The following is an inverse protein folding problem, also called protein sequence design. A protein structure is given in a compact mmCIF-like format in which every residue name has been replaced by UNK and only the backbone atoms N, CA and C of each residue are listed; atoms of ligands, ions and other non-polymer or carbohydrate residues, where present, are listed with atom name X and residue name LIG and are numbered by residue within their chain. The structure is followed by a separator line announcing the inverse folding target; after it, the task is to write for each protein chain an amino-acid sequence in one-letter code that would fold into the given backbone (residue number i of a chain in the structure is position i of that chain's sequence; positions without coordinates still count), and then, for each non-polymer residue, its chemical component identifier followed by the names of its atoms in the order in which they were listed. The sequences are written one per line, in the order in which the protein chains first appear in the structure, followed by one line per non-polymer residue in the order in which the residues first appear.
data_IF_655786370741
#
_entry.id   IF_655786370741
#
_cell.length_a   1.000
_cell.length_b   1.000
_cell.length_c   1.000
_cell.angle_alpha   90.00
_cell.angle_beta   90.00
_cell.angle_gamma   90.00
#
_symmetry.space_group_name_H-M   'P 1'
#
loop_
_entity.id
_entity.type
_entity.pdbx_description
1 polymer ?
#
# COMPACT_ATOMS: atom_id res chain seq x y z
N UNK A 1 -13.39 -46.66 29.66
CA UNK A 1 -13.05 -45.39 30.20
C UNK A 1 -12.37 -44.61 31.10
N UNK A 2 -12.86 -45.88 32.36
CA UNK A 2 -12.53 -46.18 33.96
C UNK A 2 -11.42 -45.22 34.45
N UNK A 3 -10.07 -45.73 33.95
CA UNK A 3 -8.77 -45.14 33.87
C UNK A 3 -8.95 -43.87 34.35
N UNK A 4 -9.43 -42.71 33.16
CA UNK A 4 -9.42 -41.39 32.96
C UNK A 4 -9.74 -41.04 33.85
N UNK A 5 -11.50 -41.58 34.84
CA UNK A 5 -11.84 -40.89 35.64
C UNK A 5 -11.24 -40.99 37.09
N UNK A 6 -10.22 -41.80 37.00
CA UNK A 6 -9.59 -41.82 38.20
C UNK A 6 -8.40 -41.05 38.53
N UNK A 7 -7.87 -40.59 37.33
CA UNK A 7 -6.60 -39.96 37.66
C UNK A 7 -7.21 -38.67 37.48
N UNK A 8 -7.84 -38.36 37.10
CA UNK A 8 -8.42 -36.61 36.96
C UNK A 8 -9.16 -36.03 38.42
N UNK A 9 -9.86 -37.05 39.15
CA UNK A 9 -10.43 -36.90 40.70
C UNK A 9 -8.79 -35.93 41.40
N UNK A 10 -7.63 -36.34 41.64
CA UNK A 10 -7.06 -34.99 42.40
C UNK A 10 -6.80 -34.29 42.02
N UNK A 11 -7.12 -33.60 40.56
CA UNK A 11 -6.45 -32.90 40.01
C UNK A 11 -7.95 -32.01 40.22
N UNK A 12 -9.03 -32.60 40.18
CA UNK A 12 -9.93 -31.79 39.76
C UNK A 12 -9.99 -30.68 41.26
N UNK A 13 -9.92 -31.56 42.34
CA UNK A 13 -10.19 -31.28 44.19
C UNK A 13 -9.25 -30.10 44.47
N UNK A 14 -7.75 -30.00 43.22
CA UNK A 14 -6.76 -29.56 43.68
C UNK A 14 -7.13 -27.73 43.21
N UNK A 15 -7.38 -27.79 41.97
CA UNK A 15 -8.23 -26.98 41.15
C UNK A 15 -9.12 -26.26 40.98
N UNK A 16 -10.33 -26.89 41.85
CA UNK A 16 -11.41 -26.35 42.62
C UNK A 16 -11.14 -25.57 44.28
N UNK A 17 -10.34 -26.12 44.53
CA UNK A 17 -9.44 -25.25 45.63
C UNK A 17 -8.53 -24.51 45.52
N UNK A 18 -8.06 -24.19 44.36
CA UNK A 18 -7.36 -22.84 44.18
C UNK A 18 -8.08 -21.86 43.50
N UNK A 19 -9.30 -22.70 42.34
CA UNK A 19 -9.63 -21.36 41.54
C UNK A 19 -11.28 -21.18 41.96
N UNK A 20 -11.86 -22.11 42.35
CA UNK A 20 -13.47 -22.10 42.99
C UNK A 20 -13.86 -22.85 42.44
N UNK A 21 -14.98 -23.59 42.05
CA UNK A 21 -16.18 -24.39 41.04
C UNK A 21 -16.54 -23.57 40.35
N UNK A 22 -16.69 -22.45 40.51
CA UNK A 22 -18.09 -21.03 39.67
C UNK A 22 -16.59 -20.95 38.97
N UNK A 23 -15.69 -20.95 38.75
CA UNK A 23 -14.61 -20.50 37.72
C UNK A 23 -14.34 -21.67 36.73
N UNK A 24 -14.58 -22.80 37.53
CA UNK A 24 -14.73 -24.49 36.86
C UNK A 24 -15.64 -24.32 35.56
N UNK A 25 -16.62 -23.91 36.35
CA UNK A 25 -18.25 -24.20 35.52
C UNK A 25 -18.28 -22.75 34.38
N UNK A 26 -17.89 -21.79 34.84
CA UNK A 26 -17.92 -20.77 33.93
C UNK A 26 -16.48 -21.23 32.88
N UNK A 27 -16.05 -21.46 32.61
CA UNK A 27 -14.99 -22.14 32.15
C UNK A 27 -15.55 -23.27 31.13
N UNK A 28 -15.96 -24.46 31.52
CA UNK A 28 -16.71 -25.43 31.00
C UNK A 28 -17.70 -24.92 29.69
N UNK A 29 -18.46 -24.03 30.62
CA UNK A 29 -19.64 -23.00 29.70
C UNK A 29 -18.46 -22.45 28.27
N UNK A 30 -17.90 -21.71 28.76
CA UNK A 30 -17.31 -21.00 27.84
C UNK A 30 -17.00 -22.05 26.54
N UNK A 31 -16.09 -23.01 27.00
CA UNK A 31 -15.97 -23.87 26.08
C UNK A 31 -16.97 -24.61 25.10
N UNK A 32 -18.20 -24.98 26.12
CA UNK A 32 -19.22 -25.17 25.26
C UNK A 32 -19.80 -24.29 24.67
N UNK A 33 -20.01 -23.46 24.91
CA UNK A 33 -20.68 -21.85 23.68
C UNK A 33 -19.68 -21.72 22.44
N UNK A 34 -18.40 -21.70 23.07
CA UNK A 34 -16.88 -21.69 21.80
C UNK A 34 -17.58 -22.56 20.57
N UNK A 35 -17.27 -23.83 21.16
CA UNK A 35 -17.54 -25.13 20.19
C UNK A 35 -19.07 -25.31 19.57
N UNK A 36 -20.02 -24.62 20.84
CA UNK A 36 -21.51 -24.60 19.01
C UNK A 36 -21.21 -23.47 17.84
N UNK A 37 -20.35 -22.47 18.10
CA UNK A 37 -19.99 -21.34 17.29
C UNK A 37 -19.12 -21.74 16.04
N UNK A 38 -17.97 -22.90 16.93
CA UNK A 38 -16.84 -23.39 15.69
C UNK A 38 -17.19 -23.74 14.69
N UNK A 39 -18.28 -24.95 14.41
CA UNK A 39 -18.95 -25.17 13.39
C UNK A 39 -19.15 -24.01 12.36
N UNK A 40 -20.15 -23.36 12.54
CA UNK A 40 -20.47 -22.15 11.54
C UNK A 40 -19.15 -21.10 11.34
N UNK A 41 -18.50 -21.29 12.07
CA UNK A 41 -16.70 -20.46 11.86
C UNK A 41 -16.68 -20.89 10.94
N UNK A 42 -15.86 -22.18 10.93
CA UNK A 42 -15.12 -22.88 9.88
C UNK A 42 -16.36 -23.06 8.87
N UNK A 43 -17.43 -23.58 8.86
CA UNK A 43 -18.18 -23.01 7.35
C UNK A 43 -17.86 -21.97 6.67
N UNK A 44 -18.15 -20.82 7.10
CA UNK A 44 -17.97 -19.39 6.71
C UNK A 44 -16.24 -19.43 5.94
N UNK A 45 -15.41 -19.63 6.90
CA UNK A 45 -14.31 -19.39 6.73
C UNK A 45 -14.01 -20.39 5.28
N UNK A 46 -14.02 -21.73 5.26
CA UNK A 46 -14.42 -22.15 3.92
C UNK A 46 -15.17 -21.95 2.66
N UNK A 47 -16.22 -21.41 3.14
CA UNK A 47 -16.53 -20.74 2.04
C UNK A 47 -16.09 -19.32 1.55
N UNK A 48 -15.33 -18.41 2.51
CA UNK A 48 -14.80 -17.43 1.91
C UNK A 48 -13.39 -17.75 1.05
N UNK A 49 -12.75 -18.82 1.75
CA UNK A 49 -11.69 -19.66 0.75
C UNK A 49 -12.51 -20.00 -0.10
N UNK A 50 -13.62 -20.45 -0.70
CA UNK A 50 -14.11 -21.33 -2.03
C UNK A 50 -14.12 -19.89 -3.02
N UNK A 51 -14.83 -18.70 -2.33
CA UNK A 51 -14.93 -17.55 -2.68
C UNK A 51 -13.73 -16.92 -3.64
N UNK A 52 -13.04 -16.91 -2.91
CA UNK A 52 -11.37 -16.38 -3.25
C UNK A 52 -10.89 -17.04 -4.33
N UNK A 53 -11.25 -18.22 -4.60
CA UNK A 53 -10.53 -19.36 -5.79
C UNK A 53 -11.83 -19.78 -6.91
N UNK A 54 -12.78 -18.97 -6.69
CA UNK A 54 -13.62 -18.70 -7.73
C UNK A 54 -13.27 -18.03 -8.97
N UNK A 55 -13.42 -18.75 -10.02
CA UNK A 55 -12.99 -17.89 -11.58
C UNK A 55 -13.55 -16.45 -11.53
N UNK A 56 -14.44 -16.05 -11.03
CA UNK A 56 -15.18 -14.83 -10.88
C UNK A 56 -14.78 -13.48 -10.01
N UNK A 57 -13.42 -14.46 -9.20
CA UNK A 57 -12.67 -13.44 -8.23
C UNK A 57 -11.31 -12.97 -8.78
N UNK A 58 -11.19 -11.98 -9.08
CA UNK A 58 -10.09 -11.41 -9.57
C UNK A 58 -9.19 -10.57 -8.65
N UNK A 59 -7.89 -10.71 -7.98
CA UNK A 59 -6.52 -10.37 -7.18
C UNK A 59 -6.41 -9.09 -8.33
N UNK A 60 -6.42 -7.61 -7.90
CA UNK A 60 -5.64 -5.97 -8.58
C UNK A 60 -4.68 -6.25 -7.15
N UNK A 61 -3.67 -6.13 -7.00
CA UNK A 61 -2.07 -5.17 -6.51
C UNK A 61 -2.15 -4.50 -6.86
N UNK A 62 -2.17 -3.16 -5.86
CA UNK A 62 -1.73 -1.93 -5.25
C UNK A 62 -0.57 -1.62 -4.98
N UNK A 63 0.32 -0.70 -5.37
CA UNK A 63 1.54 -0.50 -4.62
C UNK A 63 1.88 0.74 -5.73
N UNK A 64 3.13 1.41 -4.91
CA UNK A 64 3.86 2.46 -5.18
C UNK A 64 5.10 2.23 -5.88
N UNK A 65 5.90 2.36 -6.23
CA UNK A 65 6.93 2.83 -7.03
C UNK A 65 8.81 2.96 -5.96
N UNK A 66 7.79 2.99 -4.48
CA UNK A 66 9.14 2.97 -3.78
C UNK A 66 9.37 1.69 -3.01
N UNK A 67 10.57 1.62 -2.85
CA UNK A 67 11.15 0.46 -2.77
C UNK A 67 10.54 -0.63 -1.67
N UNK A 68 10.37 -0.19 -0.33
CA UNK A 68 9.35 -1.29 0.63
C UNK A 68 8.05 -1.60 0.07
N UNK A 69 7.04 -0.57 -0.39
CA UNK A 69 5.78 -1.12 -0.99
C UNK A 69 5.94 -2.14 -2.24
N UNK A 70 6.45 -1.38 -3.02
CA UNK A 70 7.13 -2.53 -4.35
C UNK A 70 7.45 -4.42 -3.65
N UNK A 71 8.62 -4.31 -3.05
CA UNK A 71 8.82 -5.84 -2.55
C UNK A 71 7.52 -6.37 -1.68
N UNK A 72 6.78 -5.68 -1.03
CA UNK A 72 6.01 -5.92 -0.52
C UNK A 72 4.73 -6.78 -1.73
N UNK A 73 4.33 -5.95 -2.36
CA UNK A 73 3.50 -6.04 -3.58
C UNK A 73 4.40 -7.37 -4.35
N UNK A 74 5.53 -7.64 -5.06
CA UNK A 74 6.00 -8.48 -5.47
C UNK A 74 6.11 -9.79 -4.53
N UNK A 75 6.24 -9.66 -3.36
CA UNK A 75 6.30 -10.90 -2.44
C UNK A 75 4.56 -11.34 -2.40
N UNK A 76 3.62 -10.44 -2.53
CA UNK A 76 2.02 -11.09 -2.31
C UNK A 76 1.75 -11.40 -3.38
N UNK A 77 2.41 -10.75 -4.82
CA UNK A 77 2.02 -11.69 -5.92
C UNK A 77 2.70 -13.25 -6.14
N UNK A 78 3.84 -13.69 -5.48
CA UNK A 78 4.57 -15.02 -5.62
C UNK A 78 3.49 -15.59 -4.59
N UNK A 79 2.69 -15.03 -3.57
CA UNK A 79 2.10 -15.52 -2.89
C UNK A 79 0.54 -16.20 -3.31
N UNK A 80 0.09 -15.22 -4.37
CA UNK A 80 -1.49 -15.29 -4.83
C UNK A 80 -1.06 -16.29 -6.15
N UNK A 81 0.03 -16.58 -6.37
CA UNK A 81 0.34 -17.68 -7.55
C UNK A 81 0.73 -18.89 -6.85
N UNK A 82 1.46 -19.05 -5.65
CA UNK A 82 1.58 -20.16 -4.81
C UNK A 82 -0.22 -20.53 -4.71
N UNK A 83 -0.29 -20.12 -4.20
CA UNK A 83 -1.96 -20.50 -3.96
C UNK A 83 -2.53 -19.94 -4.87
N UNK A 84 -2.56 -20.02 -5.89
CA UNK A 84 -3.56 -20.13 -7.32
C UNK A 84 -4.71 -19.46 -7.42
N UNK A 85 -4.59 -18.15 -7.00
CA UNK A 85 -5.44 -17.34 -6.94
C UNK A 85 -5.35 -16.61 -8.13
N UNK A 86 -6.45 -15.87 -8.85
CA UNK A 86 -6.48 -15.20 -9.96
C UNK A 86 -6.20 -13.78 -9.65
N UNK A 87 -4.72 -13.68 -10.05
CA UNK A 87 -4.41 -12.37 -10.31
C UNK A 87 -4.69 -11.50 -11.58
N UNK A 88 -5.15 -10.55 -11.78
CA UNK A 88 -5.49 -10.48 -12.92
C UNK A 88 -5.03 -8.78 -13.39
N UNK A 89 -4.57 -7.90 -12.17
CA UNK A 89 -3.19 -6.89 -12.34
C UNK A 89 -2.69 -6.45 -11.24
N UNK A 90 -1.48 -5.88 -11.92
CA UNK A 90 -0.67 -4.72 -10.60
C UNK A 90 -1.30 -3.20 -11.37
N UNK A 91 -1.03 -2.49 -9.97
CA UNK A 91 -1.35 -1.17 -10.79
C UNK A 91 -0.57 -0.27 -9.45
N UNK A 92 0.42 0.08 -10.40
CA UNK A 92 1.27 1.42 -9.93
C UNK A 92 1.09 2.57 -9.53
N UNK A 93 1.02 3.31 -8.25
CA UNK A 93 -0.02 3.98 -8.04
C UNK A 93 0.92 5.31 -7.42
N UNK A 94 0.31 6.74 -7.67
CA UNK A 94 1.51 7.91 -7.63
C UNK A 94 2.98 7.69 -8.25
N UNK A 95 2.42 7.67 -9.25
CA UNK A 95 3.59 7.50 -10.23
C UNK A 95 4.34 9.09 -10.81
N UNK A 96 5.21 9.46 -10.50
CA UNK A 96 5.73 10.74 -10.94
C UNK A 96 5.51 11.45 -12.50
N UNK A 97 5.55 12.51 -12.63
CA UNK A 97 5.46 12.56 -14.00
C UNK A 97 6.48 12.77 -14.61
N UNK A 98 6.58 12.13 -16.25
CA UNK A 98 7.63 11.62 -17.18
C UNK A 98 8.52 12.95 -17.02
N UNK A 99 8.26 14.20 -17.09
CA UNK A 99 8.56 15.62 -17.28
C UNK A 99 9.91 15.82 -16.02
N UNK A 100 9.73 14.92 -15.28
CA UNK A 100 10.91 14.80 -14.09
C UNK A 100 12.24 14.34 -14.22
N UNK A 101 11.97 13.66 -15.56
CA UNK A 101 12.97 12.58 -15.84
C UNK A 101 13.70 13.11 -17.49
N UNK A 102 13.30 14.76 -17.78
CA UNK A 102 13.91 14.86 -18.28
C UNK A 102 15.05 15.74 -18.53
N UNK A 103 16.48 15.84 -19.01
CA UNK A 103 17.55 16.05 -18.96
C UNK A 103 17.46 17.74 -18.93
N UNK A 104 16.87 17.92 -19.94
CA UNK A 104 16.60 19.59 -20.46
C UNK A 104 16.06 20.71 -19.51
N UNK A 105 15.28 20.17 -19.05
CA UNK A 105 14.40 20.13 -17.22
C UNK A 105 15.33 20.65 -15.93
N UNK A 106 16.16 19.15 -15.87
CA UNK A 106 16.65 19.14 -14.86
C UNK A 106 18.12 20.76 -14.96
N UNK A 107 18.73 20.60 -16.52
CA UNK A 107 19.78 21.60 -16.89
C UNK A 107 19.35 23.08 -16.29
N UNK A 108 17.36 23.34 -16.98
CA UNK A 108 17.20 24.33 -16.86
C UNK A 108 16.66 24.49 -15.17
N UNK A 109 16.30 23.94 -14.29
CA UNK A 109 16.36 24.08 -12.95
C UNK A 109 17.95 24.18 -12.46
N UNK A 110 19.05 23.78 -12.72
CA UNK A 110 19.91 23.66 -12.38
C UNK A 110 20.78 25.82 -12.61
N UNK A 111 20.53 25.81 -14.12
CA UNK A 111 20.71 27.12 -14.57
C UNK A 111 19.73 28.09 -13.61
N UNK A 112 18.46 27.73 -13.07
CA UNK A 112 17.67 28.43 -12.52
C UNK A 112 18.35 28.30 -11.20
N UNK A 113 18.92 27.75 -10.22
CA UNK A 113 19.94 27.67 -9.11
C UNK A 113 20.83 28.89 -8.73
N UNK A 114 21.61 28.75 -10.12
CA UNK A 114 23.09 29.66 -10.20
C UNK A 114 22.64 31.06 -10.73
N UNK A 115 21.57 31.06 -11.04
CA UNK A 115 21.57 32.67 -11.96
C UNK A 115 19.82 33.55 -11.50
N UNK A 116 19.45 33.07 -10.31
CA UNK A 116 18.36 33.27 -9.25
C UNK A 116 18.30 35.29 -8.90
N UNK A 117 19.49 35.36 -8.76
CA UNK A 117 19.96 36.63 -8.37
C UNK A 117 19.81 37.75 -9.29
N UNK A 118 20.23 37.05 -10.78
CA UNK A 118 20.40 38.01 -12.28
C UNK A 118 18.73 38.10 -12.56
N UNK A 119 18.17 36.88 -12.40
CA UNK A 119 16.71 36.66 -12.94
C UNK A 119 15.30 37.26 -12.04
N UNK A 120 16.00 37.61 -10.62
CA UNK A 120 15.01 38.50 -9.78
C UNK A 120 15.41 39.95 -10.22
N UNK A 121 16.71 40.17 -10.48
CA UNK A 121 16.98 41.78 -10.63
C UNK A 121 16.35 42.15 -12.26
N UNK A 122 15.89 40.97 -13.04
CA UNK A 122 15.78 41.75 -14.20
C UNK A 122 13.89 41.52 -14.07
N UNK A 123 13.34 40.81 -13.22
CA UNK A 123 12.13 40.83 -13.15
C UNK A 123 11.32 42.02 -13.07
N UNK A 124 10.58 42.37 -13.61
CA UNK A 124 9.83 43.58 -14.13
C UNK A 124 9.28 44.06 -12.07
N UNK A 125 9.47 45.40 -11.47
CA UNK A 125 9.41 45.66 -10.54
C UNK A 125 7.79 45.55 -9.84
N UNK A 126 6.83 44.91 -10.65
CA UNK A 126 5.21 44.48 -9.55
C UNK A 126 5.46 42.99 -9.54
N UNK A 127 6.47 42.46 -9.36
CA UNK A 127 6.91 40.89 -8.68
C UNK A 127 6.84 40.84 -7.16
N UNK A 128 7.61 42.12 -6.90
CA UNK A 128 8.16 41.90 -5.28
C UNK A 128 8.88 42.37 -5.30
N UNK A 129 9.87 42.06 -3.90
CA UNK A 129 11.18 42.46 -3.70
C UNK A 129 12.29 41.55 -4.16
N UNK A 130 13.06 42.14 -4.65
CA UNK A 130 14.08 41.01 -5.49
C UNK A 130 14.58 39.39 -4.81
N UNK A 131 15.00 40.04 -3.61
CA UNK A 131 15.64 39.14 -2.55
C UNK A 131 14.92 38.05 -2.36
N UNK A 132 13.52 38.41 -2.25
CA UNK A 132 12.14 37.16 -2.19
C UNK A 132 12.23 36.44 -3.32
N UNK A 133 12.22 37.03 -4.68
CA UNK A 133 12.11 36.08 -5.89
C UNK A 133 12.63 35.35 -6.54
N UNK A 134 14.14 35.43 -5.37
CA UNK A 134 15.37 34.90 -5.98
C UNK A 134 15.25 33.70 -5.38
N UNK A 135 14.63 33.68 -3.63
CA UNK A 135 14.45 32.56 -2.81
C UNK A 135 13.82 31.46 -3.54
N UNK A 136 12.50 32.06 -4.00
CA UNK A 136 11.39 31.33 -4.17
C UNK A 136 11.72 30.44 -5.97
N UNK A 137 12.57 31.48 -6.70
CA UNK A 137 13.65 30.67 -7.99
C UNK A 137 14.45 29.85 -7.74
N UNK A 138 14.88 29.83 -6.27
CA UNK A 138 15.94 28.57 -5.53
C UNK A 138 15.12 27.50 -5.12
N UNK A 139 14.27 27.98 -4.34
CA UNK A 139 13.53 26.66 -3.90
C UNK A 139 12.64 25.97 -4.73
N UNK A 140 12.12 26.65 -5.80
CA UNK A 140 11.58 26.19 -7.10
C UNK A 140 12.62 24.81 -7.78
N UNK A 141 13.84 25.53 -8.09
CA UNK A 141 14.73 24.58 -8.96
C UNK A 141 15.16 23.56 -7.87
N UNK A 142 15.27 23.61 -6.69
CA UNK A 142 15.75 22.66 -5.61
C UNK A 142 14.94 21.44 -5.18
N UNK A 143 14.06 22.43 -5.46
CA UNK A 143 12.57 21.37 -5.15
C UNK A 143 12.01 20.26 -6.38
N UNK A 144 12.36 21.11 -7.71
CA UNK A 144 12.29 20.11 -8.78
C UNK A 144 13.82 19.11 -8.61
N UNK A 145 14.75 19.70 -8.58
CA UNK A 145 15.68 18.08 -8.49
C UNK A 145 15.82 17.60 -7.35
N UNK A 146 14.77 17.80 -6.30
CA UNK A 146 15.12 16.20 -5.22
C UNK A 146 13.98 15.77 -6.08
N UNK A 147 12.54 16.18 -6.64
CA UNK A 147 11.77 15.15 -6.83
C UNK A 147 12.62 14.42 -8.29
N UNK A 148 13.42 14.79 -8.82
CA UNK A 148 14.06 14.14 -9.94
C UNK A 148 14.65 13.23 -9.50
N UNK A 149 15.22 13.31 -8.22
CA UNK A 149 16.44 11.90 -7.83
C UNK A 149 15.39 11.06 -7.54
N UNK A 150 14.04 10.99 -6.90
CA UNK A 150 13.15 10.30 -6.63
C UNK A 150 12.50 9.72 -8.03
N UNK A 151 12.16 10.25 -8.85
CA UNK A 151 11.25 9.95 -9.89
C UNK A 151 12.46 9.21 -11.03
N UNK A 152 13.67 9.55 -10.60
CA UNK A 152 15.08 8.69 -11.68
C UNK A 152 14.48 6.80 -10.70
N UNK A 153 14.71 7.02 -9.41
CA UNK A 153 14.80 5.72 -8.67
C UNK A 153 13.37 5.27 -8.77
N UNK A 154 12.40 5.54 -8.80
CA UNK A 154 11.27 5.33 -9.72
C UNK A 154 11.23 4.44 -10.95
N UNK A 155 11.93 5.33 -11.92
CA UNK A 155 11.96 4.36 -13.00
C UNK A 155 13.09 3.53 -13.22
N UNK A 156 13.79 3.34 -12.09
CA UNK A 156 14.72 2.01 -12.04
C UNK A 156 14.11 1.16 -11.44
N UNK A 157 13.89 1.32 -10.64
CA UNK A 157 12.11 0.37 -9.74
C UNK A 157 11.17 -0.24 -10.71
N UNK A 158 10.64 0.69 -11.89
CA UNK A 158 10.16 0.04 -12.83
C UNK A 158 10.82 -0.39 -13.60
N UNK A 159 11.69 -0.49 -13.92
CA UNK A 159 12.48 -1.30 -15.07
C UNK A 159 12.76 -2.25 -14.50
N UNK A 160 13.30 -2.71 -12.66
CA UNK A 160 13.65 -4.15 -12.05
C UNK A 160 12.31 -5.09 -12.05
N UNK A 161 11.09 -4.50 -12.01
CA UNK A 161 10.07 -4.74 -11.77
C UNK A 161 9.70 -5.69 -12.93
N UNK A 162 10.00 -7.08 -12.35
CA UNK A 162 9.61 -8.27 -13.27
C UNK A 162 8.26 -9.17 -12.84
N UNK A 163 7.40 -8.49 -13.18
CA UNK A 163 5.79 -8.54 -12.48
C UNK A 163 5.23 -9.75 -13.89
N UNK A 164 4.74 -11.01 -13.28
CA UNK A 164 3.51 -11.57 -14.21
C UNK A 164 2.09 -11.55 -13.18
N UNK A 165 1.48 -11.19 -13.66
CA UNK A 165 1.03 -10.82 -15.44
C UNK A 165 1.64 -9.17 -15.79
N UNK A 166 1.00 -9.64 -17.39
CA UNK A 166 1.49 -8.66 -18.44
C UNK A 166 0.72 -7.31 -18.25
N UNK A 167 -0.12 -7.12 -17.57
CA UNK A 167 -0.94 -5.98 -17.39
C UNK A 167 -0.85 -5.47 -16.25
N UNK A 168 0.24 -4.16 -16.18
CA UNK A 168 0.86 -2.77 -15.13
C UNK A 168 -0.23 -1.77 -15.62
N UNK A 169 -0.54 -1.44 -15.00
CA UNK A 169 -1.26 -0.20 -15.32
C UNK A 169 -1.19 1.02 -14.36
N UNK A 170 -0.38 2.05 -14.58
CA UNK A 170 0.41 3.33 -14.07
C UNK A 170 -1.10 4.73 -13.82
N UNK A 171 -1.16 5.23 -12.84
CA UNK A 171 -1.65 5.64 -11.95
C UNK A 171 -0.82 6.71 -11.64
N UNK A 172 -0.94 8.36 -12.38
CA UNK A 172 -0.17 9.18 -11.99
C UNK A 172 -0.37 10.00 -10.64
N UNK A 173 0.53 10.62 -10.13
CA UNK A 173 0.37 11.56 -8.72
C UNK A 173 -0.42 13.03 -9.32
N UNK A 174 -1.45 12.76 -8.52
CA UNK A 174 -2.90 13.72 -8.29
C UNK A 174 -2.53 14.61 -7.54
N UNK A 175 -2.25 15.93 -7.95
CA UNK A 175 -2.32 17.12 -7.54
C UNK A 175 -3.34 17.63 -6.23
N UNK A 176 -4.21 16.97 -6.29
CA UNK A 176 -5.54 17.01 -5.46
C UNK A 176 -5.97 15.31 -5.05
N UNK A 177 -6.59 15.41 -3.86
CA UNK A 177 -7.56 14.06 -3.66
C UNK A 177 -8.22 13.74 -4.34
N UNK A 178 -8.63 12.94 -5.18
CA UNK A 178 -9.84 12.26 -5.51
C UNK A 178 -10.98 11.89 -4.73
N UNK A 179 -12.44 12.78 -4.42
CA UNK A 179 -12.74 12.37 -3.48
C UNK A 179 -14.27 12.43 -4.36
N UNK A 180 -14.70 12.98 -5.39
CA UNK A 180 -15.85 13.44 -6.82
C UNK A 180 -15.62 12.56 -7.88
N UNK A 181 -17.30 12.43 -8.94
CA UNK A 181 -17.54 12.01 -9.47
C UNK A 181 -16.36 12.50 -10.86
N UNK A 182 -15.80 13.40 -11.14
CA UNK A 182 -15.13 14.22 -11.91
C UNK A 182 -13.13 13.82 -11.50
N UNK A 183 -13.11 13.73 -10.16
CA UNK A 183 -12.19 13.13 -9.84
C UNK A 183 -11.68 12.23 -10.17
N UNK A 184 -12.90 10.83 -10.22
CA UNK A 184 -12.93 9.39 -10.72
C UNK A 184 -12.94 9.40 -12.17
N UNK A 185 -13.49 10.12 -12.84
CA UNK A 185 -13.28 10.40 -14.35
C UNK A 185 -12.17 10.38 -14.63
N UNK A 186 -11.28 11.55 -13.95
CA UNK A 186 -9.87 11.59 -14.80
C UNK A 186 -9.49 10.43 -14.38
N UNK A 187 -9.12 9.71 -13.02
CA UNK A 187 -8.83 8.59 -12.89
C UNK A 187 -8.99 7.85 -13.99
N UNK A 188 -10.10 7.19 -14.37
CA UNK A 188 -10.51 6.26 -15.19
C UNK A 188 -9.63 6.61 -16.85
N UNK A 189 -9.90 7.82 -17.01
CA UNK A 189 -9.27 8.58 -18.34
C UNK A 189 -7.49 7.86 -18.33
N UNK A 190 -7.08 8.08 -17.40
CA UNK A 190 -5.60 8.26 -17.17
C UNK A 190 -5.51 6.42 -16.75
N UNK A 191 -6.42 5.42 -16.78
CA UNK A 191 -6.06 4.03 -16.60
C UNK A 191 -6.46 3.74 -17.58
N UNK A 192 -7.32 3.88 -18.40
CA UNK A 192 -7.36 3.03 -19.91
C UNK A 192 -7.21 4.08 -20.60
N UNK A 193 -6.05 4.90 -21.16
CA UNK A 193 -5.53 5.66 -22.11
C UNK A 193 -4.22 4.94 -22.44
#
# INVERSE_FOLDING_TARGET
NRLVNFASKPFYRVADRILGSQFLEDIAEFFMLFQTMYGGFVERANAVTRLLHDKRTTFIVVTTLEAAPLHEAEYFVDVLGEKKFHLGAVILNKVLPSYLLDEGTAATAEALCARADELAAVADGDVGDPAQVSRVLVEIAESFLRFQVVAQREAEQRAELAVSPEVVASVPYFETDIYDLAGLLRLGEQIWS
#
